data_IF_838340942377
#
_entry.id   IF_838340942377
#
_cell.length_a   1.000
_cell.length_b   1.000
_cell.length_c   1.000
_cell.angle_alpha   90.00
_cell.angle_beta   90.00
_cell.angle_gamma   90.00
#
_symmetry.space_group_name_H-M   'P 1'
#
loop_
_entity.id
_entity.type
_entity.pdbx_description
1 polymer ?
#
# COMPACT_ATOMS: atom_id res chain seq x y z
N UNK A 1 -4.92 5.02 -21.17
CA UNK A 1 -4.00 4.20 -21.41
C UNK A 1 -4.71 2.84 -20.73
N UNK A 2 -4.46 3.23 -19.25
CA UNK A 2 -4.61 1.48 -18.32
C UNK A 2 -6.11 1.18 -18.40
N UNK A 3 -7.11 2.07 -18.25
CA UNK A 3 -8.57 1.64 -18.49
C UNK A 3 -9.25 1.41 -19.69
N UNK A 4 -7.99 1.35 -20.68
CA UNK A 4 -8.59 0.85 -21.86
C UNK A 4 -8.50 -0.87 -22.11
N UNK A 5 -7.74 -1.34 -21.29
CA UNK A 5 -7.45 -2.31 -20.98
C UNK A 5 -8.14 -3.53 -19.88
N UNK A 6 -9.52 -2.32 -19.51
CA UNK A 6 -10.26 -3.13 -18.41
C UNK A 6 -9.66 -3.31 -17.03
N UNK A 7 -8.81 -2.60 -16.59
CA UNK A 7 -8.07 -2.61 -15.53
C UNK A 7 -8.44 -1.30 -14.84
N UNK A 8 -8.09 -1.28 -13.18
CA UNK A 8 -7.99 -0.65 -12.31
C UNK A 8 -7.00 -0.01 -12.83
N UNK A 9 -6.40 1.61 -12.89
CA UNK A 9 -4.78 2.05 -12.86
C UNK A 9 -3.77 1.52 -11.49
N UNK A 10 -4.74 2.20 -10.25
CA UNK A 10 -4.14 1.46 -9.04
C UNK A 10 -3.40 0.23 -9.15
N UNK A 11 -4.79 -0.96 -9.34
CA UNK A 11 -3.98 -2.66 -9.31
C UNK A 11 -2.85 -2.38 -10.31
N UNK A 12 -3.05 -1.78 -10.84
CA UNK A 12 -2.09 -2.21 -12.46
C UNK A 12 -0.35 -1.39 -12.01
N UNK A 13 -0.41 -0.47 -11.52
CA UNK A 13 0.10 0.15 -10.52
C UNK A 13 0.79 -0.37 -9.58
N UNK A 14 0.53 -1.22 -8.51
CA UNK A 14 0.90 -1.86 -7.63
C UNK A 14 1.24 -3.25 -7.94
N UNK A 15 0.83 -3.81 -8.89
CA UNK A 15 1.17 -5.18 -9.10
C UNK A 15 2.75 -5.03 -10.02
N UNK A 16 2.88 -3.58 -11.09
CA UNK A 16 4.07 -3.11 -11.14
C UNK A 16 5.35 -3.05 -10.48
N UNK A 17 4.96 -2.53 -9.27
CA UNK A 17 5.60 -1.83 -8.26
C UNK A 17 6.41 -3.16 -7.42
N UNK A 18 5.18 -4.14 -7.43
CA UNK A 18 5.33 -5.94 -6.36
C UNK A 18 6.69 -6.56 -7.16
N UNK A 19 6.22 -6.42 -8.79
CA UNK A 19 7.14 -6.79 -9.61
C UNK A 19 8.75 -6.34 -9.30
N UNK A 20 8.82 -4.98 -9.77
CA UNK A 20 9.93 -4.26 -9.62
C UNK A 20 10.85 -4.72 -8.15
N UNK A 21 9.38 -4.67 -7.10
CA UNK A 21 10.43 -5.19 -5.69
C UNK A 21 11.10 -6.80 -5.56
N UNK A 22 9.87 -7.33 -6.21
CA UNK A 22 10.58 -8.62 -6.53
C UNK A 22 12.10 -8.95 -7.28
N UNK A 23 11.93 -8.16 -8.63
CA UNK A 23 13.54 -8.23 -8.98
C UNK A 23 14.14 -7.66 -8.14
N UNK A 24 14.54 -6.72 -7.37
CA UNK A 24 15.52 -6.01 -6.69
C UNK A 24 15.36 -6.52 -6.00
N UNK A 25 15.05 -7.53 -4.55
CA UNK A 25 15.29 -8.21 -3.71
C UNK A 25 15.14 -9.76 -3.55
N UNK A 26 15.20 -10.11 -5.01
CA UNK A 26 14.74 -11.62 -5.34
C UNK A 26 13.68 -12.34 -3.97
N UNK A 27 13.17 -11.93 -3.62
CA UNK A 27 12.43 -12.18 -3.09
C UNK A 27 10.76 -11.47 -2.39
N UNK A 28 9.92 -11.54 -2.10
CA UNK A 28 8.54 -11.29 -1.99
C UNK A 28 8.43 -10.62 -0.63
N UNK A 29 8.23 -8.82 -0.66
CA UNK A 29 8.48 -7.99 0.57
C UNK A 29 6.78 -7.62 1.34
N UNK A 30 6.79 -7.76 2.33
CA UNK A 30 5.35 -7.09 2.66
C UNK A 30 5.22 -5.93 2.61
N UNK A 31 4.19 -5.44 2.07
CA UNK A 31 3.70 -4.46 1.11
C UNK A 31 2.91 -4.10 2.10
N UNK A 32 2.63 -2.54 2.25
CA UNK A 32 1.70 -2.04 3.03
C UNK A 32 0.43 -0.88 1.72
N UNK A 33 -0.17 -1.00 1.43
CA UNK A 33 -1.29 -0.05 0.85
C UNK A 33 -2.19 0.35 2.07
N UNK A 34 -2.56 1.56 2.11
CA UNK A 34 -3.41 2.71 2.66
C UNK A 34 -5.24 2.08 1.93
N UNK A 35 -5.87 1.38 2.34
CA UNK A 35 -7.14 1.38 1.77
C UNK A 35 -8.27 2.64 2.81
N UNK A 36 -9.10 3.28 2.00
CA UNK A 36 -10.27 4.07 2.75
C UNK A 36 -11.49 3.52 2.84
N UNK A 37 -11.87 3.57 4.29
CA UNK A 37 -12.48 2.52 5.17
C UNK A 37 -13.54 3.50 6.00
N UNK A 38 -13.74 4.47 4.93
CA UNK A 38 -14.81 6.15 5.15
C UNK A 38 -16.02 5.35 4.82
N UNK A 39 -16.19 3.93 4.44
CA UNK A 39 -18.33 3.76 4.63
C UNK A 39 -18.78 4.05 5.93
N UNK A 40 -17.62 3.52 6.88
CA UNK A 40 -17.66 3.48 8.81
C UNK A 40 -17.76 4.86 9.14
N UNK A 41 -18.23 5.47 9.84
CA UNK A 41 -18.31 6.72 10.79
C UNK A 41 -17.00 6.26 12.03
N UNK A 42 -15.93 7.67 11.43
CA UNK A 42 -15.18 7.80 12.46
C UNK A 42 -14.00 6.61 11.80
N UNK A 43 -14.12 6.33 10.91
CA UNK A 43 -13.31 5.70 10.39
C UNK A 43 -11.83 5.84 9.07
N UNK A 44 -10.74 5.66 9.75
CA UNK A 44 -9.82 6.32 8.61
C UNK A 44 -9.26 5.41 7.43
N UNK A 45 -8.44 4.32 8.07
CA UNK A 45 -7.85 3.34 6.44
C UNK A 45 -7.78 2.13 7.01
N UNK A 46 -7.95 0.90 6.42
CA UNK A 46 -7.58 -0.61 7.04
C UNK A 46 -6.24 -0.62 6.04
N UNK A 47 -5.41 -1.44 6.46
CA UNK A 47 -4.25 -2.07 5.35
C UNK A 47 -4.99 -3.06 4.39
N UNK A 48 -4.47 -2.83 3.24
CA UNK A 48 -4.19 -3.43 2.53
C UNK A 48 -3.28 -4.25 1.99
N UNK A 49 -3.27 -5.41 1.96
CA UNK A 49 -1.98 -6.40 1.81
C UNK A 49 -1.98 -7.34 0.40
N UNK A 50 -1.10 -6.85 -0.50
CA UNK A 50 -0.91 -7.45 -1.61
C UNK A 50 -0.06 -8.96 -1.58
N UNK A 51 -0.88 -10.18 -2.07
CA UNK A 51 -0.38 -11.55 -1.65
C UNK A 51 0.37 -11.39 -2.98
N UNK A 52 2.14 -11.86 -2.67
CA UNK A 52 2.83 -12.06 -3.57
C UNK A 52 2.52 -13.57 -4.54
N UNK A 53 1.44 -14.33 -3.74
CA UNK A 53 1.36 -15.86 -4.83
C UNK A 53 0.42 -15.60 -6.02
N UNK A 54 0.07 -14.22 -6.23
CA UNK A 54 -0.74 -14.07 -7.63
C UNK A 54 0.24 -13.07 -8.43
N UNK A 55 1.23 -12.59 -8.33
CA UNK A 55 2.56 -12.09 -9.11
C UNK A 55 2.61 -13.04 -10.02
N UNK A 56 2.66 -14.19 -10.19
CA UNK A 56 3.39 -15.03 -11.04
C UNK A 56 2.10 -15.65 -11.54
N UNK A 57 1.82 -15.76 -12.81
CA UNK A 57 2.86 -14.96 -14.19
C UNK A 57 2.46 -13.77 -14.85
N UNK A 58 3.16 -12.60 -14.84
CA UNK A 58 4.03 -11.56 -14.98
C UNK A 58 2.24 -11.25 -15.78
N UNK A 59 2.19 -11.86 -16.85
CA UNK A 59 0.97 -11.85 -18.30
C UNK A 59 -0.25 -11.22 -17.19
N UNK A 60 -1.14 -11.40 -15.77
CA UNK A 60 -2.46 -11.73 -15.60
C UNK A 60 -3.04 -11.08 -15.25
N UNK A 61 -3.76 -10.08 -16.13
CA UNK A 61 -4.80 -9.73 -15.52
C UNK A 61 -5.71 -9.81 -14.67
N UNK A 62 -5.61 -10.99 -13.73
CA UNK A 62 -6.09 -11.19 -12.32
C UNK A 62 -5.83 -10.80 -11.53
N UNK A 63 -4.39 -10.73 -11.13
CA UNK A 63 -3.91 -10.34 -10.27
C UNK A 63 -4.17 -8.99 -10.08
N UNK A 64 -4.79 -8.14 -11.29
CA UNK A 64 -5.27 -6.94 -11.04
C UNK A 64 -6.84 -6.63 -10.40
N UNK A 65 -7.52 -7.73 -11.15
CA UNK A 65 -8.90 -8.18 -10.15
C UNK A 65 -8.69 -8.37 -9.37
N UNK A 66 -7.75 -9.44 -8.78
CA UNK A 66 -7.58 -9.97 -7.34
C UNK A 66 -7.39 -8.93 -6.21
N UNK A 67 -6.39 -8.03 -6.80
CA UNK A 67 -6.30 -6.40 -5.77
C UNK A 67 -7.36 -5.73 -6.13
N UNK A 68 -7.67 -5.36 -7.22
CA UNK A 68 -9.20 -4.53 -6.55
C UNK A 68 -10.21 -5.16 -5.66
N UNK A 69 -10.67 -6.36 -5.62
CA UNK A 69 -11.78 -7.14 -4.67
C UNK A 69 -11.18 -7.27 -4.05
N UNK A 70 -9.30 -7.17 -3.14
CA UNK A 70 -9.06 -7.04 -2.26
C UNK A 70 -8.96 -5.55 -1.21
N UNK A 71 -8.90 -4.39 -2.56
CA UNK A 71 -9.11 -3.26 -2.15
C UNK A 71 -10.58 -3.31 -1.73
N UNK A 72 -11.65 -3.62 -2.00
CA UNK A 72 -13.11 -3.77 -1.74
C UNK A 72 -13.07 -4.32 -0.35
N UNK A 73 -12.63 -5.20 -0.64
CA UNK A 73 -12.89 -6.28 1.16
C UNK A 73 -12.04 -5.51 2.16
N UNK A 74 -10.92 -4.47 1.93
CA UNK A 74 -10.40 -3.79 2.92
C UNK A 74 -11.33 -2.43 3.47
N UNK A 75 -11.86 -1.98 2.56
CA UNK A 75 -12.42 -0.72 2.38
C UNK A 75 -13.97 -0.90 3.20
N UNK A 76 -14.57 -1.99 2.93
CA UNK A 76 -15.76 -2.80 3.75
C UNK A 76 -15.24 -3.80 5.02
N UNK A 77 -14.32 -3.28 6.07
CA UNK A 77 -13.78 -3.70 7.01
C UNK A 77 -13.50 -5.16 7.30
N UNK A 78 -12.78 -6.14 6.50
CA UNK A 78 -12.34 -7.55 6.13
C UNK A 78 -11.57 -7.15 6.25
N UNK A 79 -10.32 -6.60 6.71
CA UNK A 79 -8.82 -6.09 6.76
C UNK A 79 -8.95 -6.92 7.98
N UNK A 80 -7.49 -7.97 8.34
CA UNK A 80 -7.25 -8.07 9.70
C UNK A 80 -6.16 -6.86 10.14
N UNK A 81 -5.77 -6.16 9.67
CA UNK A 81 -4.45 -5.36 10.28
C UNK A 81 -4.95 -4.28 11.38
N UNK A 82 -6.02 -3.62 11.23
CA UNK A 82 -6.63 -3.26 12.55
C UNK A 82 -7.54 -3.25 13.47
N UNK A 83 -7.76 -4.93 13.70
CA UNK A 83 -8.61 -5.72 13.95
C UNK A 83 -7.42 -6.51 15.37
N UNK A 84 -6.24 -6.59 14.55
CA UNK A 84 -5.11 -6.97 15.35
C UNK A 84 -4.50 -5.87 15.88
N UNK A 85 -4.22 -4.87 15.80
CA UNK A 85 -3.97 -3.34 16.02
C UNK A 85 -4.82 -3.54 17.42
N UNK A 86 -6.17 -3.54 17.31
CA UNK A 86 -7.07 -3.27 18.54
C UNK A 86 -6.82 -4.38 19.66
N UNK A 87 -6.70 -5.74 18.84
CA UNK A 87 -5.79 -6.95 20.24
C UNK A 87 -5.11 -6.58 20.77
N UNK A 88 -3.77 -6.08 19.90
CA UNK A 88 -2.49 -5.50 20.91
C UNK A 88 -2.76 -4.77 21.95
N UNK A 89 -3.45 -3.48 21.41
CA UNK A 89 -3.86 -2.39 22.63
C UNK A 89 -4.57 -3.13 23.91
N UNK A 90 -5.69 -3.64 23.50
CA UNK A 90 -6.14 -4.68 24.83
C UNK A 90 -5.05 -5.44 25.43
N UNK A 91 -4.21 -6.12 24.83
CA UNK A 91 -3.42 -6.98 25.48
C UNK A 91 -2.33 -6.16 26.14
N UNK A 92 -2.04 -4.98 25.77
CA UNK A 92 -0.85 -3.91 26.80
C UNK A 92 -1.67 -3.46 27.78
N UNK A 93 -3.48 -2.98 27.41
CA UNK A 93 -3.62 -2.66 28.73
C UNK A 93 -4.47 -3.06 29.45
N UNK A 94 -4.73 -4.79 29.21
CA UNK A 94 -4.89 -6.12 30.38
C UNK A 94 -3.49 -6.56 30.71
N UNK A 95 -2.27 -5.92 30.51
CA UNK A 95 -1.08 -6.56 30.84
C UNK A 95 -0.97 -8.31 30.28
N UNK A 96 -1.66 -8.53 29.30
CA UNK A 96 -1.41 -9.80 28.95
C UNK A 96 -0.35 -9.91 28.14
N UNK A 97 1.00 -10.56 27.91
CA UNK A 97 1.61 -11.28 26.98
C UNK A 97 1.10 -12.16 26.00
N UNK A 98 1.44 -11.90 24.73
CA UNK A 98 1.45 -12.86 23.58
C UNK A 98 2.31 -12.56 23.36
N UNK A 99 3.20 -13.38 22.69
CA UNK A 99 4.29 -13.72 21.83
C UNK A 99 4.10 -13.35 20.19
N UNK A 100 2.95 -13.11 19.85
CA UNK A 100 2.58 -13.18 18.66
C UNK A 100 2.16 -11.98 18.23
N UNK A 101 1.44 -10.81 19.29
CA UNK A 101 0.91 -9.39 19.32
C UNK A 101 2.71 -8.49 19.73
N UNK A 102 3.32 -9.21 20.08
CA UNK A 102 4.69 -8.14 20.33
C UNK A 102 5.56 -8.42 19.11
N UNK A 103 5.55 -9.09 18.19
CA UNK A 103 5.61 -8.25 16.89
C UNK A 103 4.62 -7.69 16.21
N UNK A 104 3.75 -7.06 16.13
CA UNK A 104 3.08 -6.26 15.69
C UNK A 104 3.55 -4.65 14.89
N UNK A 105 3.50 -4.30 14.11
CA UNK A 105 4.64 -2.78 13.19
C UNK A 105 3.10 -1.90 12.63
N UNK A 106 3.13 -0.60 13.35
CA UNK A 106 1.94 -0.15 12.77
C UNK A 106 2.27 1.08 11.35
N UNK A 107 1.59 1.17 10.21
CA UNK A 107 1.88 2.21 9.13
C UNK A 107 1.14 3.22 9.55
N UNK A 108 1.16 3.98 9.13
CA UNK A 108 0.51 5.81 9.30
C UNK A 108 0.52 6.54 7.75
N UNK A 109 -0.91 7.24 7.42
CA UNK A 109 -0.74 7.60 6.13
C UNK A 109 -2.02 9.05 5.93
N UNK A 110 -2.11 9.82 5.28
CA UNK A 110 -3.08 11.08 4.97
C UNK A 110 -3.61 11.40 3.97
N UNK A 111 -5.02 12.32 3.68
CA UNK A 111 -5.26 12.71 2.81
C UNK A 111 -5.06 13.09 1.90
N UNK A 112 -5.97 13.10 0.26
CA UNK A 112 -5.64 13.99 -0.91
C UNK A 112 -6.45 15.06 -1.34
N UNK A 113 -6.26 15.57 -2.04
CA UNK A 113 -7.41 16.79 -3.15
C UNK A 113 -8.00 16.12 -4.67
N UNK A 114 -9.02 16.24 -5.13
CA UNK A 114 -8.50 16.40 -6.34
C UNK A 114 -8.59 17.32 -7.68
N UNK A 115 -7.40 16.46 -7.95
CA UNK A 115 -6.64 16.84 -9.50
C UNK A 115 -6.53 16.66 -11.01
N UNK A 116 -7.95 16.06 -11.14
CA UNK A 116 -8.34 16.44 -12.40
C UNK A 116 -8.96 17.74 -13.15
N UNK A 117 -9.41 18.27 -12.09
CA UNK A 117 -9.88 19.59 -12.85
C UNK A 117 -9.10 21.10 -12.73
N UNK A 118 -7.91 20.73 -12.21
CA UNK A 118 -6.65 21.98 -12.23
C UNK A 118 -5.39 21.29 -12.51
N UNK A 119 -5.19 20.67 -13.62
CA UNK A 119 -3.78 20.34 -14.11
C UNK A 119 -2.38 20.77 -13.26
N UNK A 120 -2.42 22.02 -14.08
CA UNK A 120 -1.23 22.70 -13.28
C UNK A 120 -1.06 23.02 -12.27
N UNK A 121 -2.69 22.24 -11.07
CA UNK A 121 -2.05 22.37 -8.99
C UNK A 121 -1.25 20.73 -9.29
N UNK A 122 -1.45 19.60 -10.36
CA UNK A 122 -1.07 18.75 -9.80
C UNK A 122 0.85 18.76 -9.69
N UNK A 123 1.31 18.35 -8.44
CA UNK A 123 2.48 18.26 -7.99
C UNK A 123 2.64 17.05 -7.72
N UNK A 124 3.77 16.97 -7.46
CA UNK A 124 4.70 15.87 -6.45
C UNK A 124 4.21 16.51 -4.89
N UNK A 125 3.13 15.59 -4.65
CA UNK A 125 2.50 15.74 -3.54
C UNK A 125 3.13 15.34 -2.48
N UNK A 126 2.82 14.92 -1.42
CA UNK A 126 3.72 14.84 0.08
C UNK A 126 3.80 13.69 0.51
N UNK A 127 5.75 13.80 -0.01
CA UNK A 127 6.08 11.87 0.13
C UNK A 127 6.49 11.70 1.26
N UNK A 128 6.68 10.09 2.14
CA UNK A 128 6.84 10.21 3.26
C UNK A 128 8.27 9.47 3.41
N UNK A 129 8.85 9.34 4.58
CA UNK A 129 10.05 8.27 4.55
C UNK A 129 9.86 7.04 4.97
N UNK A 130 10.69 5.99 4.42
CA UNK A 130 10.47 4.35 4.47
C UNK A 130 10.32 4.24 5.86
N UNK A 131 8.89 3.33 6.02
CA UNK A 131 8.44 2.81 7.81
C UNK A 131 9.69 1.94 7.85
N UNK A 132 10.42 1.43 7.20
CA UNK A 132 11.41 0.25 7.50
C UNK A 132 13.05 0.82 6.90
N UNK A 133 13.95 0.63 7.52
CA UNK A 133 15.69 0.83 7.18
C UNK A 133 15.90 0.35 5.49
N UNK A 134 15.09 -0.92 5.68
CA UNK A 134 15.16 -1.44 3.72
C UNK A 134 13.50 -1.19 2.94
N UNK A 135 13.02 0.07 3.28
CA UNK A 135 11.86 0.10 2.59
C UNK A 135 11.87 1.27 1.41
N UNK A 136 11.18 1.27 0.42
CA UNK A 136 10.83 1.98 -0.69
C UNK A 136 9.62 2.76 -0.36
N UNK A 137 9.72 4.04 -0.53
CA UNK A 137 8.12 4.77 -0.87
C UNK A 137 8.20 4.65 -2.13
N UNK A 138 6.71 5.56 -2.02
CA UNK A 138 5.86 4.74 -3.06
C UNK A 138 4.99 5.69 -4.06
N UNK A 139 4.59 5.53 -5.00
CA UNK A 139 3.96 6.37 -6.28
C UNK A 139 2.57 7.16 -6.13
N UNK A 140 2.07 8.00 -6.66
CA UNK A 140 0.76 8.62 -6.77
C UNK A 140 0.45 9.17 -8.24
N UNK A 141 -0.60 8.92 -8.24
CA UNK A 141 -1.82 9.62 -9.50
C UNK A 141 -2.10 11.06 -9.62
N UNK A 142 -1.14 11.50 -10.47
CA UNK A 142 -1.68 13.36 -10.64
C UNK A 142 -2.94 13.14 -11.79
N UNK A 143 -4.14 13.12 -11.51
CA UNK A 143 -5.41 12.74 -12.28
C UNK A 143 -5.17 11.64 -13.48
N UNK A 144 -5.93 11.83 -14.71
CA UNK A 144 -6.04 10.83 -15.51
C UNK A 144 -4.79 11.21 -16.63
N UNK A 145 -3.62 12.04 -16.69
CA UNK A 145 -2.84 12.66 -17.21
C UNK A 145 -1.06 12.02 -17.02
N UNK A 146 -0.68 11.50 -15.64
CA UNK A 146 -0.18 11.46 -14.98
C UNK A 146 0.20 10.61 -13.80
N UNK A 147 1.84 9.56 -13.85
CA UNK A 147 1.86 9.05 -12.79
C UNK A 147 3.28 9.67 -12.25
N UNK A 148 3.31 10.14 -10.92
CA UNK A 148 4.26 10.45 -10.31
C UNK A 148 5.41 9.25 -9.68
N UNK A 149 6.04 9.10 -9.48
CA UNK A 149 6.92 7.67 -8.46
C UNK A 149 8.08 8.55 -7.84
N UNK A 150 7.90 8.52 -6.87
CA UNK A 150 8.80 9.08 -5.33
C UNK A 150 9.74 7.28 -4.56
N UNK A 151 10.93 7.88 -4.73
CA UNK A 151 11.37 6.46 -4.53
C UNK A 151 12.16 6.85 -3.64
N UNK A 152 11.82 6.75 -2.21
CA UNK A 152 12.97 7.01 -1.47
C UNK A 152 13.58 5.68 -0.62
N UNK A 153 14.88 5.83 0.15
CA UNK A 153 15.65 4.96 0.99
C UNK A 153 16.72 5.30 1.86
N UNK A 154 16.59 4.61 3.26
CA UNK A 154 17.95 5.46 4.06
C UNK A 154 19.28 4.88 3.41
N UNK A 155 19.85 5.88 3.42
CA UNK A 155 21.48 5.09 2.99
C UNK A 155 21.96 4.63 3.61
N UNK A 156 21.69 4.57 4.83
CA UNK A 156 22.17 3.31 6.08
C UNK A 156 22.20 2.20 5.27
N UNK A 157 21.53 1.64 4.55
CA UNK A 157 20.86 0.51 3.78
C UNK A 157 21.75 -0.40 2.98
N UNK A 158 22.54 -1.14 2.86
CA UNK A 158 23.12 -1.92 1.78
C UNK A 158 22.31 -2.16 0.36
N UNK A 159 20.82 -1.97 0.43
CA UNK A 159 20.09 -2.19 -0.68
C UNK A 159 20.12 -0.52 -1.36
N UNK A 160 20.57 0.55 -1.06
CA UNK A 160 20.48 1.82 -1.71
C UNK A 160 21.51 1.99 -2.65
N UNK A 161 21.43 1.62 -4.18
CA UNK A 161 22.10 1.91 -5.44
C UNK A 161 21.94 3.22 -5.26
N UNK A 162 23.07 4.17 -5.37
CA UNK A 162 23.58 5.65 -5.27
C UNK A 162 23.44 6.18 -6.38
#
# INVERSE_FOLDING_TARGET
>A
LIKAFGVSPDAFLQMAIHLTKYWDQERFVLTYESASARFYKNFRTETLRPSPMNLLPINNLSACAMHSKRNEEAMTSQGIDRHLFVLYLLSQGLFISSPFLDHYIIPNVTNQINEDDEIWKSWIGACFGAVTPRGYVCSRFGGNHSIFANVMNYKSTENAVG
#
